data_IF_168700203836
#
_entry.id   IF_168700203836
#
_cell.length_a   1.000
_cell.length_b   1.000
_cell.length_c   1.000
_cell.angle_alpha   90.00
_cell.angle_beta   90.00
_cell.angle_gamma   90.00
#
_symmetry.space_group_name_H-M   'P 1'
#
loop_
_entity.id
_entity.type
_entity.pdbx_description
1 polymer ?
#
# COMPACT_ATOMS: atom_id res chain seq x y z
N UNK A 1 36.07 28.10 -52.14
CA UNK A 1 35.24 27.56 -52.82
C UNK A 1 35.11 26.11 -52.76
N UNK A 2 33.84 25.81 -52.39
CA UNK A 2 32.97 24.87 -52.53
C UNK A 2 32.25 24.09 -52.15
N UNK A 3 31.96 23.25 -51.45
CA UNK A 3 30.56 22.98 -51.31
C UNK A 3 30.46 22.16 -49.97
N UNK A 4 29.89 22.17 -48.84
CA UNK A 4 28.27 22.21 -48.36
C UNK A 4 28.05 20.99 -48.84
N UNK A 5 27.70 19.69 -47.82
CA UNK A 5 26.86 18.45 -48.12
C UNK A 5 26.29 18.73 -46.40
N UNK A 6 24.73 19.31 -47.22
CA UNK A 6 23.48 19.17 -46.21
C UNK A 6 22.71 17.82 -45.19
N UNK A 7 23.34 18.14 -44.29
CA UNK A 7 21.99 16.54 -43.40
C UNK A 7 20.53 17.11 -44.31
N UNK A 8 19.51 15.57 -44.38
CA UNK A 8 18.09 16.32 -44.18
C UNK A 8 18.00 15.47 -43.01
N UNK A 9 16.70 16.46 -42.25
CA UNK A 9 15.89 16.42 -40.86
C UNK A 9 15.43 15.05 -41.53
N UNK A 10 14.40 14.74 -40.21
CA UNK A 10 13.76 13.57 -39.77
C UNK A 10 12.71 13.44 -40.41
N UNK A 11 11.78 12.59 -40.93
CA UNK A 11 10.25 12.67 -41.37
C UNK A 11 9.34 12.84 -39.66
N UNK A 12 8.44 13.94 -39.97
CA UNK A 12 7.38 14.62 -39.09
C UNK A 12 6.49 14.44 -39.71
N UNK A 13 5.45 13.83 -38.91
CA UNK A 13 3.77 14.13 -39.23
C UNK A 13 2.86 13.44 -40.16
N UNK A 14 1.98 12.79 -39.86
CA UNK A 14 0.68 12.09 -40.14
C UNK A 14 -0.40 11.04 -39.16
N UNK A 15 -0.71 11.91 -38.74
CA UNK A 15 -2.07 12.15 -37.81
C UNK A 15 -2.89 13.00 -39.13
N UNK A 16 -4.28 12.60 -39.64
CA UNK A 16 -5.49 12.64 -38.42
C UNK A 16 -6.50 12.08 -39.10
N UNK A 17 -7.59 11.22 -38.13
CA UNK A 17 -8.94 11.57 -37.75
C UNK A 17 -9.53 10.51 -36.51
N UNK A 18 -10.44 11.56 -35.48
CA UNK A 18 -11.18 10.95 -35.22
C UNK A 18 -12.25 9.44 -35.43
N UNK A 19 -12.65 8.37 -34.43
CA UNK A 19 -13.66 8.16 -34.04
C UNK A 19 -13.77 7.67 -33.23
N UNK A 20 -14.84 8.74 -32.77
CA UNK A 20 -15.10 8.42 -31.19
C UNK A 20 -15.89 6.95 -31.04
N UNK A 21 -15.57 6.80 -29.59
CA UNK A 21 -15.71 5.29 -29.22
C UNK A 21 -16.07 5.07 -27.78
N UNK A 22 -16.64 6.18 -26.74
CA UNK A 22 -16.77 5.95 -25.30
C UNK A 22 -17.71 4.76 -24.76
N UNK A 23 -17.12 3.44 -24.29
CA UNK A 23 -18.45 2.55 -23.81
C UNK A 23 -18.74 3.04 -22.00
N UNK A 24 -19.44 3.89 -22.01
CA UNK A 24 -20.18 4.25 -20.63
C UNK A 24 -19.96 2.76 -19.47
N UNK A 25 -20.13 2.96 -18.11
CA UNK A 25 -20.53 2.36 -17.35
C UNK A 25 -21.86 2.36 -17.03
N UNK A 26 -21.95 0.25 -16.97
CA UNK A 26 -23.37 0.04 -16.46
C UNK A 26 -23.88 0.76 -15.37
N UNK A 27 -24.79 1.29 -15.37
CA UNK A 27 -25.64 2.32 -14.04
C UNK A 27 -25.67 1.12 -13.18
N UNK A 28 -26.03 1.94 -11.80
CA UNK A 28 -26.81 1.67 -11.11
C UNK A 28 -27.29 2.52 -10.25
N UNK A 29 -28.35 2.72 -10.19
CA UNK A 29 -29.12 4.22 -9.73
C UNK A 29 -29.55 3.59 -8.29
N UNK A 30 -30.17 4.61 -7.23
CA UNK A 30 -29.61 4.61 -5.82
C UNK A 30 -31.03 3.79 -5.67
N UNK A 31 -30.76 2.77 -4.30
CA UNK A 31 -31.74 2.47 -3.20
C UNK A 31 -31.98 3.50 -2.08
N UNK A 32 -33.24 4.03 -1.98
CA UNK A 32 -33.10 5.55 -1.39
C UNK A 32 -33.37 5.16 -0.38
N UNK A 33 -33.01 6.34 0.61
CA UNK A 33 -32.75 7.18 2.01
C UNK A 33 -34.01 6.81 2.47
N UNK A 34 -34.38 6.38 3.87
CA UNK A 34 -35.90 6.69 4.64
C UNK A 34 -35.64 6.97 5.69
N UNK A 35 -36.25 8.47 6.00
CA UNK A 35 -36.60 9.01 6.97
C UNK A 35 -36.84 10.76 5.91
N UNK A 36 -38.25 11.23 6.42
CA UNK A 36 -38.74 11.45 8.12
C UNK A 36 -40.02 11.61 7.84
N UNK A 37 -40.52 11.47 9.65
CA UNK A 37 -41.82 12.04 10.33
C UNK A 37 -42.71 11.08 9.80
N UNK A 38 -43.48 10.52 11.23
CA UNK A 38 -44.49 11.48 11.58
C UNK A 38 -45.06 10.83 13.14
N UNK A 39 -45.33 11.97 14.21
CA UNK A 39 -46.03 12.07 15.43
C UNK A 39 -45.64 11.24 16.38
N UNK A 40 -45.29 12.25 17.27
CA UNK A 40 -46.23 12.22 18.93
C UNK A 40 -47.05 11.31 19.32
N UNK A 41 -46.65 11.24 20.79
CA UNK A 41 -47.52 10.55 21.69
C UNK A 41 -48.74 10.24 22.19
N UNK A 42 -49.75 9.57 22.33
CA UNK A 42 -50.04 10.43 23.55
C UNK A 42 -49.57 8.85 25.10
N UNK A 43 -49.09 9.91 26.05
CA UNK A 43 -48.72 9.48 27.42
C UNK A 43 -50.02 8.48 28.07
N UNK A 44 -50.13 7.73 28.72
CA UNK A 44 -50.95 6.97 29.85
C UNK A 44 -50.09 6.83 31.22
N UNK A 45 -50.62 7.35 32.36
CA UNK A 45 -49.79 6.50 33.46
C UNK A 45 -50.03 5.21 34.30
N UNK A 46 -49.40 5.14 34.82
CA UNK A 46 -49.04 4.51 36.30
C UNK A 46 -49.53 2.49 36.31
N UNK A 47 -48.25 2.13 36.78
CA UNK A 47 -48.07 1.17 37.65
C UNK A 47 -46.67 0.36 37.52
N UNK A 48 -46.87 -0.47 38.85
CA UNK A 48 -45.14 -0.10 39.06
C UNK A 48 -43.99 -1.59 38.82
N UNK A 49 -43.11 -0.89 38.69
CA UNK A 49 -42.13 -1.66 39.27
C UNK A 49 -41.89 -2.86 39.41
N UNK A 50 -41.25 -3.52 37.71
CA UNK A 50 -40.08 -4.98 38.16
C UNK A 50 -38.56 -4.61 38.30
N UNK A 51 -38.47 -5.49 38.55
CA UNK A 51 -36.93 -5.83 39.62
C UNK A 51 -36.01 -5.97 38.66
N UNK A 52 -34.71 -5.56 38.68
CA UNK A 52 -33.47 -5.61 37.65
C UNK A 52 -33.37 -7.25 36.86
N UNK A 53 -33.33 -7.57 36.22
CA UNK A 53 -32.73 -8.99 35.61
C UNK A 53 -30.97 -9.24 35.74
N UNK A 54 -31.14 -10.00 36.90
CA UNK A 54 -29.70 -9.92 36.72
C UNK A 54 -28.99 -10.32 35.22
N UNK A 55 -27.54 -10.24 35.72
CA UNK A 55 -26.51 -10.81 34.28
C UNK A 55 -26.53 -11.98 34.06
N UNK A 56 -26.33 -12.51 32.89
CA UNK A 56 -26.67 -13.58 32.81
C UNK A 56 -24.95 -14.41 32.94
N UNK A 57 -24.74 -15.29 33.12
CA UNK A 57 -23.57 -15.60 33.41
C UNK A 57 -22.93 -15.48 32.22
N UNK A 58 -21.29 -15.33 32.19
CA UNK A 58 -20.66 -15.02 30.68
C UNK A 58 -19.58 -16.35 30.63
N UNK A 59 -20.85 -16.64 29.20
CA UNK A 59 -20.09 -17.98 28.78
C UNK A 59 -18.79 -17.77 28.82
N UNK A 60 -17.70 -19.11 29.08
CA UNK A 60 -16.20 -18.68 29.01
C UNK A 60 -16.06 -18.33 27.82
N UNK A 61 -14.99 -17.73 27.66
CA UNK A 61 -14.11 -16.79 26.77
C UNK A 61 -13.60 -17.62 25.60
N UNK A 62 -13.87 -18.01 24.57
CA UNK A 62 -13.78 -18.78 23.37
C UNK A 62 -11.81 -18.66 23.50
N UNK A 63 -11.34 -19.90 23.11
CA UNK A 63 -9.60 -19.74 23.74
C UNK A 63 -9.45 -18.87 22.39
N UNK A 64 -8.30 -17.78 22.56
CA UNK A 64 -7.76 -17.19 21.88
C UNK A 64 -7.13 -17.61 20.43
N UNK A 65 -7.53 -17.12 19.21
CA UNK A 65 -7.38 -18.19 17.88
C UNK A 65 -5.84 -17.75 18.07
N UNK A 66 -4.70 -19.18 17.83
CA UNK A 66 -3.75 -19.27 17.68
C UNK A 66 -2.97 -17.36 16.73
N UNK A 67 -2.09 -17.20 17.83
CA UNK A 67 -1.51 -15.86 17.02
C UNK A 67 -0.63 -16.04 15.80
N UNK A 68 -1.27 -16.24 14.76
CA UNK A 68 0.27 -15.92 13.70
C UNK A 68 1.50 -15.82 13.88
N UNK A 69 2.63 -15.91 12.74
CA UNK A 69 3.98 -15.34 12.77
C UNK A 69 4.17 -14.36 12.71
N UNK A 70 4.70 -13.60 13.82
CA UNK A 70 4.76 -11.88 13.97
C UNK A 70 6.42 -11.75 12.99
N UNK A 71 6.16 -10.37 12.37
CA UNK A 71 7.55 -9.78 11.86
C UNK A 71 8.70 -9.84 13.07
N UNK A 72 10.08 -10.28 12.91
CA UNK A 72 11.42 -10.12 13.44
C UNK A 72 12.01 -9.25 12.92
N UNK A 73 12.62 -8.31 13.72
CA UNK A 73 13.62 -7.35 13.27
C UNK A 73 15.24 -8.06 12.33
N UNK A 74 15.32 -7.41 11.40
CA UNK A 74 15.89 -8.06 10.44
C UNK A 74 17.63 -6.91 10.71
N UNK A 75 18.27 -7.78 11.64
CA UNK A 75 19.54 -7.60 12.09
C UNK A 75 20.59 -7.89 11.04
N UNK A 76 21.20 -7.02 10.26
CA UNK A 76 22.16 -7.42 9.32
C UNK A 76 23.04 -6.14 9.30
N UNK A 77 24.38 -6.19 8.79
CA UNK A 77 25.35 -5.39 8.62
C UNK A 77 25.02 -4.33 7.18
N UNK A 78 23.88 -4.51 6.53
CA UNK A 78 23.71 -3.86 5.99
C UNK A 78 22.58 -2.75 6.09
N UNK A 79 21.87 -3.62 6.83
CA UNK A 79 20.76 -2.54 7.90
C UNK A 79 21.43 -2.04 8.38
N UNK A 80 22.50 -2.17 9.52
CA UNK A 80 23.43 -1.04 10.49
C UNK A 80 24.09 0.14 9.33
N UNK A 81 24.65 -0.24 8.05
CA UNK A 81 25.03 0.69 6.96
C UNK A 81 24.06 1.58 6.57
N UNK A 82 22.80 1.31 5.69
CA UNK A 82 21.91 1.99 5.90
C UNK A 82 21.09 2.79 6.84
N UNK A 83 21.05 2.03 8.01
CA UNK A 83 20.58 3.08 8.69
C UNK A 83 21.64 4.15 9.45
N UNK A 84 22.85 3.71 9.35
CA UNK A 84 24.28 5.00 10.15
C UNK A 84 23.95 5.66 8.77
N UNK A 85 23.58 5.80 7.59
CA UNK A 85 23.70 6.42 6.33
C UNK A 85 22.72 7.65 6.24
N UNK A 86 21.46 6.94 6.22
CA UNK A 86 19.78 7.46 6.27
C UNK A 86 18.78 7.77 7.46
N UNK A 87 19.38 7.18 8.11
CA UNK A 87 18.75 7.31 10.15
C UNK A 87 17.28 6.95 9.96
N UNK A 88 16.67 8.41 10.05
CA UNK A 88 14.98 7.94 10.28
C UNK A 88 14.16 7.77 8.95
N UNK A 89 15.44 7.95 7.49
CA UNK A 89 15.01 7.30 6.66
C UNK A 89 14.56 6.06 6.05
N UNK A 90 14.90 5.19 7.18
CA UNK A 90 14.31 3.65 7.18
C UNK A 90 13.64 3.92 8.42
N UNK A 91 12.13 3.28 8.03
CA UNK A 91 11.11 3.23 9.17
C UNK A 91 11.07 1.98 10.10
N UNK A 92 11.55 0.87 9.16
CA UNK A 92 11.17 -0.77 9.61
C UNK A 92 12.27 -1.15 8.93
N UNK A 93 12.75 -2.32 9.34
CA UNK A 93 13.51 -3.11 8.85
C UNK A 93 13.23 -4.25 9.82
N UNK A 94 12.47 -5.22 8.63
CA UNK A 94 12.06 -6.64 9.61
C UNK A 94 12.26 -8.16 8.47
N UNK A 95 11.81 -9.27 9.26
CA UNK A 95 11.85 -10.24 8.58
C UNK A 95 10.51 -10.91 8.93
N UNK A 96 9.68 -11.69 7.64
CA UNK A 96 8.60 -12.03 8.10
C UNK A 96 8.51 -13.44 7.20
N UNK A 97 8.34 -14.73 8.08
CA UNK A 97 8.40 -15.93 7.18
C UNK A 97 9.66 -16.25 6.93
N UNK A 98 10.76 -15.79 7.10
CA UNK A 98 12.26 -15.80 6.49
C UNK A 98 12.31 -14.62 4.80
N UNK A 99 11.11 -13.87 5.25
CA UNK A 99 11.46 -12.64 4.02
C UNK A 99 11.40 -11.42 4.71
N UNK A 100 13.03 -11.15 4.14
CA UNK A 100 13.96 -9.69 5.06
C UNK A 100 13.02 -8.39 3.76
N UNK A 101 12.49 -7.20 4.33
CA UNK A 101 11.62 -5.99 4.32
C UNK A 101 12.54 -5.02 5.01
N UNK A 102 12.23 -3.51 4.34
CA UNK A 102 12.39 -2.57 4.98
C UNK A 102 11.16 -1.54 4.09
N UNK A 103 11.36 -1.03 5.29
CA UNK A 103 10.01 0.65 4.82
C UNK A 103 10.87 1.66 4.70
N UNK A 104 10.69 2.36 3.34
CA UNK A 104 12.09 3.62 3.67
C UNK A 104 10.65 4.59 3.32
N UNK A 105 11.75 6.02 3.34
CA UNK A 105 10.99 7.02 3.20
C UNK A 105 10.85 7.30 1.54
N UNK A 106 9.87 7.70 0.91
CA UNK A 106 9.60 7.48 -0.94
C UNK A 106 10.30 8.77 -1.26
N UNK A 107 11.09 9.89 -0.68
CA UNK A 107 12.09 10.66 -0.75
C UNK A 107 13.07 10.20 -1.31
N UNK A 108 13.39 9.34 -0.78
CA UNK A 108 14.73 8.66 -0.42
C UNK A 108 15.37 7.51 -1.48
N UNK A 109 14.28 6.83 -2.47
CA UNK A 109 14.34 6.27 -3.40
C UNK A 109 15.18 6.09 -4.90
N UNK A 110 15.13 6.78 -5.11
CA UNK A 110 16.14 7.45 -6.45
C UNK A 110 17.24 7.07 -5.96
N UNK A 111 18.20 7.39 -4.83
CA UNK A 111 19.31 7.54 -4.56
C UNK A 111 19.70 5.77 -3.78
N UNK A 112 18.82 5.70 -2.88
CA UNK A 112 18.81 3.92 -2.17
C UNK A 112 18.93 2.87 -2.69
N UNK A 113 17.80 3.01 -3.80
CA UNK A 113 18.44 1.88 -4.98
C UNK A 113 19.57 1.86 -5.83
N UNK A 114 19.87 3.28 -5.81
CA UNK A 114 21.34 3.24 -6.61
C UNK A 114 22.19 2.82 -5.41
N UNK A 115 22.30 2.75 -4.44
CA UNK A 115 23.35 2.47 -3.77
C UNK A 115 23.29 1.27 -3.19
N UNK A 116 22.05 0.75 -3.26
CA UNK A 116 21.75 -1.00 -3.53
C UNK A 116 21.99 -1.39 -4.48
N UNK A 117 21.93 -0.97 -5.71
CA UNK A 117 22.30 -1.82 -6.92
C UNK A 117 23.98 -1.66 -6.85
N UNK A 118 24.68 -0.40 -6.71
CA UNK A 118 26.44 -0.41 -7.14
C UNK A 118 27.00 -0.77 -5.73
N UNK A 119 26.82 -0.45 -4.65
CA UNK A 119 27.31 -1.05 -3.19
C UNK A 119 27.13 -2.35 -3.33
N UNK A 120 25.88 -2.50 -2.95
CA UNK A 120 25.07 -4.54 -2.10
C UNK A 120 25.00 -5.33 -3.15
N UNK A 121 25.20 -4.68 -4.68
CA UNK A 121 24.80 -5.59 -5.81
C UNK A 121 23.42 -6.39 -5.21
N UNK A 122 22.72 -5.81 -5.33
CA UNK A 122 21.03 -6.16 -5.83
C UNK A 122 21.24 -5.27 -7.18
N UNK A 123 21.22 -5.96 -8.18
CA UNK A 123 21.66 -5.72 -9.73
C UNK A 123 20.17 -6.08 -10.65
N UNK A 124 19.38 -6.92 -10.12
CA UNK A 124 18.09 -7.47 -10.33
C UNK A 124 17.22 -6.67 -9.89
N UNK A 125 15.97 -6.17 -10.60
CA UNK A 125 15.08 -6.33 -9.72
C UNK A 125 13.60 -6.84 -10.53
N UNK A 126 13.39 -7.43 -9.71
CA UNK A 126 12.20 -8.78 -10.12
C UNK A 126 10.98 -8.28 -9.97
N UNK A 127 10.53 -7.62 -9.32
CA UNK A 127 9.11 -6.80 -9.67
C UNK A 127 8.80 -5.57 -9.02
N UNK A 128 7.86 -4.21 -9.80
CA UNK A 128 7.48 -3.36 -8.77
C UNK A 128 5.90 -3.35 -8.44
N UNK A 129 5.28 -3.58 -7.34
CA UNK A 129 3.98 -3.69 -7.15
C UNK A 129 3.44 -2.45 -6.30
N UNK A 130 2.41 -1.96 -6.32
CA UNK A 130 1.43 -0.89 -5.82
C UNK A 130 0.54 -1.82 -4.67
N UNK A 131 0.44 -1.59 -4.01
CA UNK A 131 -0.79 -1.88 -2.46
C UNK A 131 -1.53 -0.97 -2.22
N UNK A 132 -2.70 -0.81 -2.42
CA UNK A 132 -4.00 -0.25 -2.19
C UNK A 132 -4.74 -0.60 -0.88
N UNK A 133 -4.28 0.72 -0.12
CA UNK A 133 -5.51 0.63 1.51
C UNK A 133 -6.15 1.84 1.39
N UNK A 134 -7.03 1.91 0.89
CA UNK A 134 -8.08 3.18 1.08
C UNK A 134 -8.40 3.82 2.48
N UNK A 135 -8.39 3.01 3.65
CA UNK A 135 -8.45 3.71 4.52
C UNK A 135 -7.10 4.59 5.06
N UNK A 136 -6.05 4.66 4.45
CA UNK A 136 -4.70 4.90 4.98
C UNK A 136 -4.79 6.43 4.28
N UNK A 137 -4.38 7.53 5.75
CA UNK A 137 -3.79 8.71 4.46
C UNK A 137 -3.11 8.61 3.57
N UNK A 138 -1.84 7.84 3.59
CA UNK A 138 -1.25 7.39 2.47
C UNK A 138 -1.48 5.65 1.89
N UNK A 139 -2.64 5.96 0.70
CA UNK A 139 -3.21 5.10 0.22
C UNK A 139 -2.62 3.75 -0.56
N UNK A 140 -1.16 4.03 -1.14
CA UNK A 140 -0.33 3.12 -1.44
C UNK A 140 0.90 2.90 -1.55
N UNK A 141 1.30 1.42 -0.80
CA UNK A 141 2.81 1.70 -0.53
C UNK A 141 2.77 0.73 -1.65
N UNK A 142 4.69 1.46 -2.52
CA UNK A 142 4.95 0.59 -3.67
C UNK A 142 6.22 -0.58 -2.70
N UNK A 143 5.96 -1.17 -3.57
CA UNK A 143 7.35 -2.53 -2.83
C UNK A 143 8.04 -3.02 -4.22
N UNK A 144 8.97 -2.83 -3.67
CA UNK A 144 10.13 -3.06 -4.83
C UNK A 144 10.90 -4.44 -4.25
N UNK A 145 10.73 -5.22 -5.17
CA UNK A 145 11.31 -7.01 -5.19
C UNK A 145 12.48 -6.75 -5.69
N UNK A 146 13.76 -6.90 -4.69
CA UNK A 146 15.13 -6.80 -5.58
C UNK A 146 15.79 -7.80 -5.50
N UNK A 147 16.46 -8.31 -5.52
CA UNK A 147 17.51 -9.58 -6.11
C UNK A 147 18.81 -9.68 -6.22
N UNK A 148 20.00 -9.77 -5.83
CA UNK A 148 21.48 -10.10 -5.64
C UNK A 148 22.02 -11.33 -6.13
N UNK A 149 22.30 -11.64 -7.42
CA UNK A 149 22.79 -12.87 -7.86
C UNK A 149 24.20 -13.39 -7.27
N UNK A 150 25.23 -12.18 -6.69
CA UNK A 150 26.47 -12.47 -6.29
C UNK A 150 26.50 -12.78 -4.59
N UNK A 151 25.27 -12.59 -4.23
CA UNK A 151 24.87 -12.57 -2.64
C UNK A 151 23.79 -13.83 -2.58
N UNK A 152 23.31 -14.12 -3.85
CA UNK A 152 22.42 -15.21 -3.70
C UNK A 152 21.08 -14.68 -2.45
N UNK A 153 20.47 -13.52 -2.68
CA UNK A 153 19.35 -12.67 -1.67
C UNK A 153 18.49 -12.00 -1.96
N UNK A 154 17.28 -12.14 -1.21
CA UNK A 154 16.49 -11.22 -1.63
C UNK A 154 15.51 -9.69 -0.94
N UNK A 155 15.38 -9.40 -1.29
CA UNK A 155 15.16 -8.05 0.14
C UNK A 155 13.90 -7.69 -0.65
N UNK A 156 12.98 -6.79 0.04
CA UNK A 156 11.43 -6.33 0.07
C UNK A 156 11.84 -4.22 0.64
#
# INVERSE_FOLDING_TARGET
MSEETKAPTPPQSGEPKDSAGKPTPPSVEPVPAKKPGDSAAPANPGAPGAPPKAPAPHAPAAPAKPTGPTPEPWNSALIATLKRQYGSGIREASTYLGQNYMVVDPSLIPEFLQVLRDQEQFDYCVDITAVHYPQREKQFDLIWILYSFTRNERIR
#
